data_IF_487596003714
#
_entry.id   IF_487596003714
#
_cell.length_a   1.000
_cell.length_b   1.000
_cell.length_c   1.000
_cell.angle_alpha   90.00
_cell.angle_beta   90.00
_cell.angle_gamma   90.00
#
_symmetry.space_group_name_H-M   'P 1'
#
loop_
_entity.id
_entity.type
_entity.pdbx_description
1 polymer ?
#
# COMPACT_ATOMS: atom_id res chain seq x y z
N UNK A 1 -0.12 6.27 -21.24
CA UNK A 1 -0.39 5.76 -19.79
C UNK A 1 0.55 6.11 -18.75
N UNK A 2 -0.02 7.38 -17.83
CA UNK A 2 0.56 7.70 -17.57
C UNK A 2 0.03 7.31 -15.81
N UNK A 3 1.74 6.64 -15.28
CA UNK A 3 1.58 5.63 -13.86
C UNK A 3 0.93 6.33 -12.28
N UNK A 4 1.11 7.99 -12.52
CA UNK A 4 0.86 8.70 -11.38
C UNK A 4 -0.45 8.55 -11.28
N UNK A 5 -1.19 8.82 -12.77
CA UNK A 5 -3.11 8.95 -12.96
C UNK A 5 -3.52 7.99 -12.15
N UNK A 6 -3.14 6.57 -12.79
CA UNK A 6 -3.43 5.56 -11.60
C UNK A 6 -3.79 5.40 -10.44
N UNK A 7 -2.47 5.96 -9.78
CA UNK A 7 -2.46 6.43 -8.34
C UNK A 7 -3.20 7.23 -7.81
N UNK A 8 -3.56 8.46 -8.40
CA UNK A 8 -4.09 9.23 -7.79
C UNK A 8 -5.89 9.17 -8.12
N UNK A 9 -5.89 8.36 -9.01
CA UNK A 9 -7.75 8.21 -9.25
C UNK A 9 -7.92 7.05 -8.11
N UNK A 10 -7.13 6.10 -7.87
CA UNK A 10 -7.06 5.32 -6.58
C UNK A 10 -7.19 5.67 -5.57
N UNK A 11 -8.64 5.84 -4.29
CA UNK A 11 -8.63 6.72 -3.37
C UNK A 11 -8.16 6.28 -2.22
N UNK A 12 -7.25 5.07 -2.39
CA UNK A 12 -6.64 4.93 -1.23
C UNK A 12 -5.36 4.14 -1.40
N UNK A 13 -4.76 4.14 -2.35
CA UNK A 13 -3.38 3.66 -2.78
C UNK A 13 -2.04 4.39 -1.70
N UNK A 14 -1.87 5.86 -1.80
CA UNK A 14 -0.69 6.05 -0.81
C UNK A 14 -0.93 5.77 0.12
N UNK A 15 -2.69 5.77 1.21
CA UNK A 15 -2.11 4.97 2.28
C UNK A 15 -1.99 3.97 2.55
N UNK A 16 -1.78 3.20 1.40
CA UNK A 16 -1.72 1.42 1.72
C UNK A 16 -0.06 1.59 1.54
N UNK A 17 0.39 2.47 0.44
CA UNK A 17 1.90 1.93 0.42
C UNK A 17 2.30 2.73 1.70
N UNK A 18 1.91 3.28 2.49
CA UNK A 18 2.55 4.46 3.71
C UNK A 18 2.12 3.38 4.90
N UNK A 19 1.39 2.48 5.27
CA UNK A 19 0.59 1.33 5.94
C UNK A 19 2.05 0.72 5.74
N UNK A 20 1.58 -0.38 4.69
CA UNK A 20 2.44 -1.18 4.32
C UNK A 20 4.48 -0.68 5.07
N UNK A 21 4.39 0.40 4.30
CA UNK A 21 5.95 0.93 5.01
C UNK A 21 6.29 1.20 6.69
N UNK A 22 5.27 1.75 6.87
CA UNK A 22 5.30 1.48 8.51
C UNK A 22 4.60 0.14 8.95
N UNK A 23 4.12 -0.56 8.81
CA UNK A 23 4.18 -1.89 9.34
C UNK A 23 4.47 -3.31 9.06
N UNK A 24 5.24 -3.20 7.79
CA UNK A 24 5.74 -3.90 7.29
C UNK A 24 4.15 -5.36 6.35
N UNK A 25 4.22 -6.14 6.35
CA UNK A 25 4.02 -7.49 5.24
C UNK A 25 2.59 -7.39 6.55
N UNK A 26 1.08 -7.32 5.45
CA UNK A 26 -0.08 -7.51 6.24
C UNK A 26 -0.76 -7.77 5.26
N UNK A 27 -2.15 -8.63 6.04
CA UNK A 27 -2.95 -9.67 5.21
C UNK A 27 -4.12 -8.58 5.27
N UNK A 28 -5.25 -8.75 3.73
CA UNK A 28 -6.09 -7.78 3.43
C UNK A 28 -6.65 -7.29 4.51
N UNK A 29 -6.95 -8.39 5.26
CA UNK A 29 -8.38 -8.11 6.72
C UNK A 29 -7.36 -6.68 7.04
N UNK A 30 -6.29 -6.74 7.68
CA UNK A 30 -5.69 -6.00 8.56
C UNK A 30 -5.50 -4.86 7.59
N UNK A 31 -4.87 -4.65 6.63
CA UNK A 31 -5.37 -3.20 5.47
C UNK A 31 -6.39 -2.98 5.45
N UNK A 32 -7.28 -3.41 5.51
CA UNK A 32 -9.16 -3.30 5.55
C UNK A 32 -8.94 -2.73 7.11
N UNK A 33 -8.74 -3.06 7.84
CA UNK A 33 -8.83 -2.65 9.46
C UNK A 33 -8.02 -1.16 9.59
N UNK A 34 -7.06 -0.85 8.66
CA UNK A 34 -5.68 -0.18 9.13
C UNK A 34 -6.64 1.34 8.10
N UNK A 35 -6.38 0.84 7.38
CA UNK A 35 -6.69 2.39 5.66
C UNK A 35 -7.56 3.47 6.24
N UNK A 36 -8.24 2.99 6.99
CA UNK A 36 -9.34 4.59 7.34
C UNK A 36 -10.08 4.70 5.87
N UNK A 37 -10.55 3.74 5.01
CA UNK A 37 -10.91 3.52 3.68
C UNK A 37 -11.90 2.78 3.72
N UNK A 38 -12.61 2.77 3.07
CA UNK A 38 -14.29 1.96 2.46
C UNK A 38 -12.92 0.22 1.82
N UNK A 39 -13.91 -0.72 1.93
CA UNK A 39 -13.35 -1.72 2.01
C UNK A 39 -12.65 -2.09 0.41
N UNK A 40 -13.76 -1.82 -0.32
CA UNK A 40 -13.36 -1.54 -1.85
C UNK A 40 -12.64 -0.46 -2.41
N UNK A 41 -12.12 0.41 -1.71
CA UNK A 41 -10.88 1.26 -1.88
C UNK A 41 -9.75 0.50 -1.63
N UNK A 42 -10.06 -0.19 -0.15
CA UNK A 42 -8.50 -1.46 -0.42
C UNK A 42 -8.27 -2.16 -1.64
N UNK A 43 -9.30 -2.48 -2.14
CA UNK A 43 -9.04 -3.84 -2.81
C UNK A 43 -8.67 -3.26 -4.10
N UNK A 44 -9.07 -2.08 -4.26
CA UNK A 44 -8.96 -0.75 -6.06
C UNK A 44 -7.46 -0.95 -6.03
N UNK A 45 -7.08 0.25 -4.53
CA UNK A 45 -5.47 0.13 -4.55
C UNK A 45 -4.59 -1.25 -4.43
N UNK A 46 -5.38 -1.86 -3.93
CA UNK A 46 -4.32 -3.29 -3.97
C UNK A 46 -3.79 -3.67 -5.44
N UNK A 47 -4.78 -3.70 -6.11
CA UNK A 47 -5.08 -4.31 -7.70
C UNK A 47 -3.86 -3.23 -8.56
N UNK A 48 -4.24 -1.83 -8.11
CA UNK A 48 -3.48 -0.82 -9.16
C UNK A 48 -2.17 -1.21 -8.62
N UNK A 49 -2.11 -1.33 -7.33
CA UNK A 49 -0.40 -1.15 -7.30
C UNK A 49 0.45 -2.49 -6.77
N UNK A 50 0.02 -3.68 -7.07
CA UNK A 50 -0.34 -5.11 -7.70
C UNK A 50 0.38 -4.78 -9.77
N UNK A 51 -0.58 -4.57 -10.54
CA UNK A 51 -0.46 -3.75 -11.32
C UNK A 51 0.85 -3.15 -11.61
N UNK A 52 1.39 -1.86 -10.85
CA UNK A 52 2.35 -1.00 -11.18
C UNK A 52 3.26 -1.83 -10.45
N UNK A 53 3.93 -2.86 -10.14
CA UNK A 53 4.65 -3.53 -9.31
C UNK A 53 5.25 -3.28 -8.26
N UNK A 54 4.51 -2.53 -7.43
CA UNK A 54 4.46 -1.76 -6.10
C UNK A 54 4.63 -2.86 -4.80
N UNK A 55 3.60 -3.23 -4.87
CA UNK A 55 3.31 -4.88 -3.97
C UNK A 55 3.13 -6.03 -4.83
N UNK A 56 3.23 -7.09 -3.78
CA UNK A 56 3.05 -8.57 -3.96
C UNK A 56 2.61 -9.21 -3.33
N UNK A 57 2.24 -10.25 -3.14
CA UNK A 57 1.74 -11.05 -2.30
C UNK A 57 2.64 -12.34 -2.03
N UNK A 58 2.96 -12.62 -0.72
CA UNK A 58 3.87 -13.54 0.18
C UNK A 58 3.07 -14.60 1.03
N UNK A 59 3.23 -15.83 -0.09
CA UNK A 59 1.92 -17.06 1.07
C UNK A 59 2.69 -17.27 2.10
N UNK A 60 2.58 -17.37 3.11
CA UNK A 60 3.46 -17.70 4.35
C UNK A 60 3.00 -19.55 4.19
N UNK A 61 4.18 -20.26 4.05
CA UNK A 61 4.15 -21.81 3.74
C UNK A 61 3.97 -22.59 5.59
N UNK A 62 2.61 -23.19 5.46
CA UNK A 62 1.94 -23.56 6.85
C UNK A 62 0.77 -23.14 7.38
N UNK A 63 0.29 -23.86 8.04
CA UNK A 63 -1.21 -23.65 8.47
C UNK A 63 -1.25 -22.97 9.78
N UNK A 64 -2.38 -21.91 9.51
CA UNK A 64 -3.08 -20.78 8.58
C UNK A 64 -2.44 -20.30 7.17
N UNK A 65 -2.78 -21.11 5.84
CA UNK A 65 -2.47 -20.62 4.84
C UNK A 65 -2.67 -19.10 4.63
N UNK A 66 -1.43 -18.44 5.12
CA UNK A 66 -2.31 -16.52 5.45
C UNK A 66 -1.16 -15.89 3.70
N UNK A 67 -2.12 -15.59 3.41
CA UNK A 67 -1.63 -14.22 2.05
C UNK A 67 -1.23 -12.91 3.09
N UNK A 68 0.03 -12.68 2.59
CA UNK A 68 0.58 -11.38 3.33
C UNK A 68 0.69 -10.40 2.07
N UNK A 69 0.38 -9.33 1.51
CA UNK A 69 0.80 -8.17 0.79
C UNK A 69 1.89 -7.51 1.41
N UNK A 70 2.96 -7.42 1.01
CA UNK A 70 4.12 -6.20 1.13
C UNK A 70 4.78 -6.04 -0.16
N UNK A 71 5.59 -4.49 0.61
CA UNK A 71 6.05 -3.87 -0.73
C UNK A 71 7.09 -4.59 -1.42
N UNK A 72 7.43 -4.30 -2.56
CA UNK A 72 8.73 -4.99 -3.46
C UNK A 72 9.53 -3.63 -3.31
N UNK A 73 10.51 -3.81 -3.56
CA UNK A 73 11.92 -3.05 -3.13
C UNK A 73 11.50 -1.79 -3.65
N UNK A 74 10.64 -1.71 -5.42
CA UNK A 74 10.17 -0.41 -6.01
C UNK A 74 9.01 0.09 -5.23
N UNK A 75 8.49 -0.54 -4.67
CA UNK A 75 7.05 0.02 -3.85
C UNK A 75 8.09 0.62 -2.78
N UNK A 76 8.74 -0.14 -1.35
CA UNK A 76 9.47 0.71 -0.83
C UNK A 76 9.94 2.02 -0.92
N UNK A 77 10.95 2.05 -2.28
CA UNK A 77 11.37 3.75 -2.20
C UNK A 77 10.50 4.45 -2.75
N UNK A 78 9.08 4.19 -3.37
CA UNK A 78 7.75 4.95 -3.71
C UNK A 78 7.30 5.06 -2.57
N UNK A 79 7.10 4.37 -1.73
CA UNK A 79 6.29 4.51 0.38
C UNK A 79 7.33 5.44 0.95
N UNK A 80 8.48 5.41 0.72
CA UNK A 80 9.37 6.17 1.04
C UNK A 80 9.50 7.88 1.01
N UNK A 81 9.23 7.73 -0.08
CA UNK A 81 9.37 9.56 -0.68
C UNK A 81 7.65 10.20 -0.62
N UNK A 82 6.62 9.32 -0.52
CA UNK A 82 5.24 9.31 -0.46
C UNK A 82 5.51 10.08 1.49
N UNK A 83 6.15 9.23 2.08
CA UNK A 83 6.55 9.78 3.70
C UNK A 83 6.98 10.89 4.19
N UNK A 84 7.87 11.01 3.47
CA UNK A 84 8.86 12.20 3.24
C UNK A 84 7.80 13.31 3.04
N UNK A 85 6.83 13.35 1.59
CA UNK A 85 6.26 14.48 1.35
C UNK A 85 5.01 14.46 2.51
N UNK A 86 4.61 13.68 2.71
CA UNK A 86 3.53 13.80 4.19
C UNK A 86 4.38 14.08 5.40
N UNK A 87 5.77 14.21 5.45
CA UNK A 87 6.16 14.99 6.86
C UNK A 87 6.50 16.48 6.39
N UNK A 88 6.78 16.61 5.44
CA UNK A 88 7.13 17.93 4.97
C UNK A 88 5.67 18.35 5.14
N UNK A 89 4.89 18.21 4.47
CA UNK A 89 2.94 18.90 4.96
C UNK A 89 3.02 18.97 5.58
N UNK A 90 3.28 17.85 6.97
CA UNK A 90 3.14 18.06 8.76
C UNK A 90 4.05 19.43 9.35
N UNK A 91 4.98 19.62 8.86
CA UNK A 91 6.42 20.23 9.07
C UNK A 91 5.74 21.58 8.93
N UNK A 92 5.24 22.23 8.18
CA UNK A 92 4.53 23.80 7.48
C UNK A 92 3.15 24.22 8.93
N UNK A 93 3.79 24.05 9.89
CA UNK A 93 2.61 24.58 10.91
C UNK A 93 3.00 25.35 11.93
#
# INVERSE_FOLDING_TARGET
MELIGELDETKGALRVLLILHKEGPLSRTKLIGNAAVGKQAVYTALRVLQQLGLVEEERMKGFPNTVLTRLTERGRNVAKRVGEIERIMKTCV
#
